data_IF_643814765110
#
_entry.id   IF_643814765110
#
_cell.length_a   1.000
_cell.length_b   1.000
_cell.length_c   1.000
_cell.angle_alpha   90.00
_cell.angle_beta   90.00
_cell.angle_gamma   90.00
#
_symmetry.space_group_name_H-M   'P 1'
#
loop_
_entity.id
_entity.type
_entity.pdbx_description
1 polymer ?
#
# COMPACT_ATOMS: atom_id res chain seq x y z
N UNK A 1 -17.06 -39.84 -39.61
CA UNK A 1 -17.82 -38.85 -38.73
C UNK A 1 -17.66 -38.53 -37.67
N UNK A 2 -16.74 -38.96 -36.10
CA UNK A 2 -16.82 -38.59 -34.97
C UNK A 2 -15.36 -38.46 -34.22
N UNK A 3 -14.53 -37.73 -34.89
CA UNK A 3 -13.23 -37.48 -33.92
C UNK A 3 -12.81 -36.25 -33.68
N UNK A 4 -13.56 -35.18 -34.38
CA UNK A 4 -13.31 -33.71 -34.19
C UNK A 4 -14.12 -33.27 -33.40
N UNK A 5 -14.47 -33.86 -32.29
CA UNK A 5 -15.25 -33.09 -31.32
C UNK A 5 -14.72 -33.29 -29.66
N UNK A 6 -13.93 -33.74 -29.95
CA UNK A 6 -13.17 -34.10 -28.62
C UNK A 6 -11.97 -32.71 -28.03
N UNK A 7 -11.49 -32.23 -29.27
CA UNK A 7 -9.90 -31.50 -28.55
C UNK A 7 -10.21 -30.09 -28.13
N UNK A 8 -11.38 -29.69 -28.62
CA UNK A 8 -11.59 -28.05 -28.63
C UNK A 8 -12.00 -28.05 -26.89
N UNK A 9 -11.94 -29.26 -25.73
CA UNK A 9 -12.36 -28.66 -24.25
C UNK A 9 -11.55 -29.08 -23.36
N UNK A 10 -9.79 -28.26 -24.02
CA UNK A 10 -8.77 -28.78 -23.30
C UNK A 10 -8.06 -27.49 -23.11
N UNK A 11 -8.74 -26.21 -23.15
CA UNK A 11 -8.29 -24.77 -22.96
C UNK A 11 -9.44 -24.74 -21.46
N UNK A 12 -9.79 -25.23 -20.42
CA UNK A 12 -10.21 -24.39 -19.41
C UNK A 12 -9.13 -24.00 -18.71
N UNK A 13 -8.45 -22.89 -18.78
CA UNK A 13 -7.75 -22.11 -18.33
C UNK A 13 -8.68 -22.02 -16.91
N UNK A 14 -8.10 -22.23 -15.77
CA UNK A 14 -8.90 -22.32 -14.65
C UNK A 14 -8.06 -21.26 -14.20
N UNK A 15 -8.67 -19.62 -14.36
CA UNK A 15 -8.31 -18.09 -13.80
C UNK A 15 -8.68 -18.81 -12.23
N UNK A 16 -7.40 -19.60 -11.28
CA UNK A 16 -7.54 -18.91 -10.27
C UNK A 16 -7.58 -18.10 -9.37
N UNK A 17 -8.43 -17.24 -9.38
CA UNK A 17 -8.92 -16.14 -8.94
C UNK A 17 -8.72 -16.29 -7.11
N UNK A 18 -7.08 -16.28 -6.67
CA UNK A 18 -6.89 -16.43 -5.97
C UNK A 18 -7.57 -14.93 -5.05
N UNK A 19 -8.53 -15.41 -3.89
CA UNK A 19 -8.74 -14.49 -2.96
C UNK A 19 -7.85 -13.46 -2.10
N UNK A 20 -8.37 -12.39 -1.30
CA UNK A 20 -7.65 -11.66 -0.02
C UNK A 20 -7.24 -12.21 0.80
N UNK A 21 -6.15 -12.55 0.93
CA UNK A 21 -5.47 -13.29 2.12
C UNK A 21 -4.59 -14.61 1.70
N UNK A 22 -4.99 -15.01 0.73
CA UNK A 22 -4.25 -16.49 0.09
C UNK A 22 -2.88 -15.88 0.02
N UNK A 23 -1.75 -17.15 0.15
CA UNK A 23 -0.51 -17.00 0.39
C UNK A 23 0.23 -17.41 -1.39
N UNK A 24 1.13 -16.00 -1.52
CA UNK A 24 1.47 -15.94 -2.61
C UNK A 24 2.74 -15.79 -2.95
N UNK A 25 3.57 -16.23 -3.86
CA UNK A 25 5.09 -15.66 -3.78
C UNK A 25 5.04 -14.89 -5.46
N UNK A 26 3.95 -14.59 -6.24
CA UNK A 26 4.20 -13.45 -6.83
C UNK A 26 2.82 -12.99 -7.42
N UNK A 27 2.80 -12.14 -7.76
CA UNK A 27 1.42 -10.77 -8.35
C UNK A 27 0.46 -11.79 -9.04
N UNK A 28 0.96 -12.77 -10.34
CA UNK A 28 0.19 -13.49 -11.00
C UNK A 28 -0.80 -14.77 -10.29
N UNK A 29 -0.59 -14.77 -8.75
CA UNK A 29 -1.64 -15.88 -8.37
C UNK A 29 -2.84 -15.21 -7.52
N UNK A 30 -2.28 -13.63 -7.44
CA UNK A 30 -3.55 -12.78 -6.92
C UNK A 30 -4.44 -12.18 -7.89
N UNK A 31 -5.73 -12.01 -7.38
CA UNK A 31 -6.67 -11.47 -8.22
C UNK A 31 -6.44 -10.07 -9.51
N UNK A 32 -7.37 -9.93 -9.65
CA UNK A 32 -7.72 -8.62 -10.33
C UNK A 32 -7.32 -7.16 -9.50
N UNK A 33 -6.57 -6.74 -9.47
CA UNK A 33 -6.63 -5.23 -8.33
C UNK A 33 -6.37 -6.48 -7.44
N UNK A 34 -5.36 -7.20 -7.25
CA UNK A 34 -4.47 -7.21 -5.82
C UNK A 34 -3.30 -7.56 -6.11
N UNK A 35 -2.14 -7.42 -4.96
CA UNK A 35 -0.99 -7.55 -5.17
C UNK A 35 -0.48 -8.34 -4.38
N UNK A 36 0.59 -8.97 -4.63
CA UNK A 36 1.04 -10.10 -3.48
C UNK A 36 2.18 -9.35 -2.25
N UNK A 37 1.67 -9.00 -1.10
CA UNK A 37 2.36 -8.45 -0.33
C UNK A 37 3.26 -9.69 0.50
N UNK A 38 4.67 -9.29 0.00
CA UNK A 38 5.69 -10.01 0.49
C UNK A 38 6.55 -9.31 1.64
N UNK A 39 6.09 -9.17 3.11
CA UNK A 39 6.96 -8.25 3.93
C UNK A 39 8.31 -8.42 3.34
N UNK A 40 9.09 -7.47 3.59
CA UNK A 40 10.40 -7.25 3.57
C UNK A 40 10.98 -7.72 4.94
N UNK A 41 11.71 -8.55 4.94
CA UNK A 41 12.10 -9.74 6.65
C UNK A 41 13.26 -8.27 6.61
N UNK A 42 13.63 -7.30 6.24
CA UNK A 42 15.09 -6.25 7.16
C UNK A 42 15.37 -6.90 8.64
N UNK A 43 15.47 -7.79 8.72
CA UNK A 43 16.29 -8.01 10.42
C UNK A 43 16.92 -6.90 10.59
N UNK A 44 16.84 -6.31 10.98
CA UNK A 44 17.60 -5.07 12.14
C UNK A 44 18.38 -5.97 12.82
N UNK A 45 19.46 -6.85 12.22
CA UNK A 45 20.60 -7.19 13.58
C UNK A 45 21.47 -6.42 13.92
N UNK A 46 21.73 -6.45 15.01
CA UNK A 46 23.24 -6.17 15.44
C UNK A 46 24.09 -6.52 14.94
N UNK A 47 25.24 -6.53 14.85
CA UNK A 47 26.24 -6.74 14.06
C UNK A 47 27.21 -7.95 15.34
N UNK A 48 26.33 -7.80 16.44
CA UNK A 48 27.10 -9.17 17.30
C UNK A 48 26.53 -9.92 16.99
N UNK A 49 25.61 -10.06 16.62
CA UNK A 49 24.45 -11.62 16.51
C UNK A 49 24.87 -12.42 14.75
N UNK A 50 26.05 -11.60 13.82
CA UNK A 50 26.86 -12.66 12.83
C UNK A 50 26.89 -13.99 13.45
N UNK A 51 25.74 -14.89 13.82
CA UNK A 51 25.21 -16.25 13.55
C UNK A 51 25.40 -16.61 11.69
N UNK A 52 25.89 -17.41 11.42
CA UNK A 52 25.82 -18.01 9.91
C UNK A 52 24.74 -17.97 9.38
N UNK A 53 23.54 -16.72 8.58
CA UNK A 53 22.22 -16.94 8.42
C UNK A 53 22.30 -18.32 7.15
N UNK A 54 21.50 -19.11 7.75
CA UNK A 54 21.18 -20.35 7.25
C UNK A 54 19.82 -20.13 6.12
N UNK A 55 19.44 -20.39 5.06
CA UNK A 55 18.79 -20.26 4.57
C UNK A 55 18.29 -19.19 3.31
N UNK A 56 17.91 -19.00 2.60
CA UNK A 56 17.38 -18.76 1.45
C UNK A 56 15.58 -18.17 1.83
N UNK A 57 15.13 -17.76 2.97
CA UNK A 57 14.11 -17.41 3.83
C UNK A 57 13.19 -17.13 2.12
N UNK A 58 12.10 -18.71 2.13
CA UNK A 58 11.19 -18.62 0.82
C UNK A 58 10.33 -17.25 1.32
N UNK A 59 10.32 -16.10 0.54
CA UNK A 59 9.62 -15.19 0.51
C UNK A 59 8.06 -15.15 -0.23
N UNK A 60 7.41 -15.43 0.99
CA UNK A 60 5.94 -15.84 0.78
C UNK A 60 5.70 -14.85 1.76
N UNK A 61 3.93 -14.11 0.82
CA UNK A 61 3.19 -13.17 0.98
C UNK A 61 2.23 -13.56 1.12
N UNK A 62 0.91 -12.61 1.36
CA UNK A 62 -0.36 -12.78 1.32
C UNK A 62 -1.02 -11.43 0.02
N UNK A 63 -1.96 -12.67 -0.94
CA UNK A 63 -2.60 -11.23 -1.63
C UNK A 63 -3.66 -10.28 -1.07
N UNK A 64 -3.29 -8.52 -1.28
CA UNK A 64 -3.68 -7.76 -0.43
C UNK A 64 -4.56 -6.97 -1.95
N UNK A 65 -5.44 -5.85 -1.32
CA UNK A 65 -6.16 -4.96 -2.64
C UNK A 65 -4.41 -3.92 -2.99
N UNK A 66 -4.67 -3.30 -3.78
CA UNK A 66 -4.07 -2.00 -4.30
C UNK A 66 -5.00 -1.02 -4.05
N UNK A 67 -3.66 -0.02 -3.56
CA UNK A 67 -4.58 1.47 -3.12
C UNK A 67 -4.97 2.25 -4.62
N UNK A 68 -6.43 2.35 -4.60
CA UNK A 68 -6.84 3.07 -5.66
C UNK A 68 -6.53 4.75 -5.88
N UNK A 69 -7.43 5.08 -7.19
CA UNK A 69 -6.53 7.19 -7.50
C UNK A 69 -7.22 7.37 -5.90
N UNK A 70 -6.70 8.71 -5.84
CA UNK A 70 -7.41 9.23 -4.36
C UNK A 70 -6.61 8.61 -2.97
N UNK A 71 -6.68 7.35 -3.44
CA UNK A 71 -6.43 6.90 -1.56
C UNK A 71 -4.93 6.86 -0.91
N UNK A 72 -5.50 7.39 0.05
CA UNK A 72 -4.24 7.41 1.22
C UNK A 72 -3.12 6.44 0.51
N UNK A 73 -1.79 6.87 0.71
CA UNK A 73 -0.37 6.39 0.93
C UNK A 73 1.05 6.76 1.21
N UNK A 74 1.70 5.70 1.30
CA UNK A 74 2.95 5.89 1.64
C UNK A 74 3.89 5.35 0.95
N UNK A 75 5.24 6.55 0.52
CA UNK A 75 5.90 6.23 -0.70
C UNK A 75 6.91 4.95 -0.25
N UNK A 76 7.18 4.74 1.30
CA UNK A 76 8.11 3.89 1.15
C UNK A 76 7.11 2.23 0.93
N UNK A 77 5.94 2.21 1.26
CA UNK A 77 5.15 0.93 1.06
C UNK A 77 5.24 -0.25 0.30
N UNK A 78 5.93 0.52 -1.11
CA UNK A 78 6.68 -0.79 -2.39
C UNK A 78 7.91 -1.74 -1.52
N UNK A 79 8.54 -0.26 -0.92
CA UNK A 79 9.82 -0.79 -0.45
C UNK A 79 10.00 -1.62 0.68
N UNK A 80 9.18 -1.17 1.43
CA UNK A 80 9.06 -2.10 2.80
C UNK A 80 7.98 -3.78 2.20
N UNK A 81 7.70 -4.07 0.96
CA UNK A 81 6.86 -5.16 0.35
C UNK A 81 5.66 -4.65 0.97
N UNK A 82 4.61 -3.64 1.25
CA UNK A 82 3.38 -3.57 1.05
C UNK A 82 2.74 -3.39 0.25
N UNK A 83 1.49 -3.88 -0.30
CA UNK A 83 1.17 -3.14 -1.30
C UNK A 83 0.46 -1.95 -1.24
N UNK A 84 1.22 -1.34 -2.24
CA UNK A 84 0.87 0.32 -2.50
C UNK A 84 -0.12 0.76 -3.84
N UNK A 85 -0.30 2.16 -3.86
CA UNK A 85 -0.61 2.12 -5.65
C UNK A 85 -1.39 1.15 -6.42
N UNK A 86 -2.14 1.32 -7.26
CA UNK A 86 -2.28 0.48 -8.39
C UNK A 86 -1.22 0.53 -9.49
N UNK A 87 -1.69 -0.41 -10.30
CA UNK A 87 -0.66 0.14 -11.70
C UNK A 87 -1.22 0.63 -12.29
N UNK A 88 -0.07 1.79 -12.79
CA UNK A 88 -0.46 3.36 -13.46
C UNK A 88 -0.59 4.37 -12.69
N UNK A 89 -0.50 4.32 -11.17
CA UNK A 89 -0.41 5.18 -10.49
C UNK A 89 0.76 5.39 -9.56
N UNK A 90 0.98 6.51 -8.54
CA UNK A 90 2.30 6.97 -8.13
C UNK A 90 1.82 7.20 -6.65
N UNK A 91 1.95 6.92 -5.32
CA UNK A 91 2.44 7.77 -4.38
C UNK A 91 3.01 9.39 -3.98
N UNK A 92 1.54 10.25 -4.88
CA UNK A 92 2.10 11.48 -4.86
C UNK A 92 2.11 12.40 -3.10
N UNK A 93 3.13 13.21 -2.86
CA UNK A 93 3.10 13.80 -1.64
C UNK A 93 3.52 15.22 -2.50
N UNK A 94 2.52 16.02 -1.53
CA UNK A 94 2.43 17.70 -1.51
C UNK A 94 2.13 18.16 -0.28
N UNK A 95 2.52 19.19 -0.51
CA UNK A 95 1.46 20.09 0.73
C UNK A 95 0.72 20.96 0.19
N UNK A 96 -0.94 21.17 1.09
CA UNK A 96 -2.06 21.38 1.03
C UNK A 96 -2.04 22.33 2.27
N UNK A 97 -2.67 23.93 2.04
CA UNK A 97 -3.05 25.23 2.99
C UNK A 97 -3.85 23.77 3.68
N UNK A 98 -3.85 23.72 5.15
CA UNK A 98 -4.97 23.29 6.03
C UNK A 98 -5.82 24.36 5.89
N UNK A 99 -7.63 24.28 5.96
CA UNK A 99 -8.47 24.55 5.72
C UNK A 99 -8.34 25.22 7.18
N UNK A 100 -8.43 26.92 7.24
CA UNK A 100 -8.78 27.43 8.65
C UNK A 100 -10.40 27.60 8.82
N UNK A 101 -10.45 27.18 9.56
CA UNK A 101 -12.06 26.69 9.89
C UNK A 101 -12.41 28.30 10.57
N UNK A 102 -12.85 29.13 9.83
CA UNK A 102 -13.46 30.22 10.13
C UNK A 102 -13.40 30.67 11.40
N UNK A 103 -13.08 31.56 12.33
CA UNK A 103 -13.75 32.29 13.69
C UNK A 103 -14.98 31.64 13.87
N UNK A 104 -15.65 30.84 14.52
CA UNK A 104 -16.57 30.84 14.87
C UNK A 104 -16.76 31.72 16.05
N UNK A 105 -17.62 32.90 15.88
CA UNK A 105 -17.94 33.83 16.52
C UNK A 105 -18.89 32.96 17.81
N UNK A 106 -18.74 32.55 18.28
CA UNK A 106 -19.17 32.10 19.53
C UNK A 106 -18.29 32.46 21.33
N UNK A 107 -18.81 33.35 21.59
CA UNK A 107 -18.10 33.87 22.91
C UNK A 107 -18.11 32.78 23.76
N UNK A 108 -17.01 32.21 24.23
CA UNK A 108 -17.22 31.50 25.30
C UNK A 108 -15.15 30.90 25.58
N UNK A 109 -15.00 30.83 27.16
CA UNK A 109 -13.28 30.49 26.90
C UNK A 109 -13.61 29.31 27.20
N UNK A 110 -13.51 28.43 25.91
CA UNK A 110 -13.19 26.77 26.19
C UNK A 110 -12.06 26.51 25.70
N UNK A 111 -10.59 26.20 25.92
CA UNK A 111 -9.47 25.95 25.94
C UNK A 111 -9.77 25.43 24.35
N UNK A 112 -8.76 26.11 23.48
CA UNK A 112 -8.40 25.43 22.36
C UNK A 112 -7.65 24.02 22.65
N UNK A 113 -8.51 22.84 22.93
CA UNK A 113 -7.88 21.65 22.80
C UNK A 113 -7.44 21.78 20.89
N UNK A 114 -6.60 21.68 20.81
CA UNK A 114 -5.94 21.92 19.10
C UNK A 114 -6.04 20.06 19.03
N UNK A 115 -7.00 19.70 18.28
CA UNK A 115 -7.28 18.46 17.33
C UNK A 115 -5.55 18.06 17.01
N UNK A 116 -4.42 17.73 17.84
CA UNK A 116 -3.63 17.09 16.93
C UNK A 116 -4.45 15.89 16.79
N UNK A 117 -5.21 15.90 15.70
CA UNK A 117 -5.12 14.13 14.98
C UNK A 117 -3.81 13.69 14.97
N UNK A 118 -4.32 12.69 16.00
CA UNK A 118 -2.52 11.35 16.35
C UNK A 118 -1.73 11.53 14.88
N UNK A 119 -0.88 12.57 15.53
CA UNK A 119 0.35 12.83 14.24
C UNK A 119 0.80 11.49 13.90
N UNK A 120 0.81 10.93 13.31
CA UNK A 120 1.55 9.86 12.32
C UNK A 120 3.04 10.48 12.87
N UNK A 121 3.85 9.94 13.41
CA UNK A 121 5.33 10.89 13.24
C UNK A 121 5.82 10.73 11.72
N UNK A 122 5.75 11.90 11.31
CA UNK A 122 5.83 12.37 9.87
C UNK A 122 7.49 12.83 10.00
N UNK A 123 7.96 12.14 9.20
CA UNK A 123 9.41 12.59 8.65
C UNK A 123 9.90 13.78 8.16
N UNK A 124 8.68 14.24 7.65
CA UNK A 124 8.68 15.45 7.10
C UNK A 124 8.43 16.57 8.03
N UNK A 125 9.14 17.84 8.21
CA UNK A 125 9.21 18.89 8.84
C UNK A 125 7.26 19.33 8.90
N UNK A 126 6.79 19.47 10.04
CA UNK A 126 5.80 20.51 9.88
C UNK A 126 6.19 22.03 9.57
N UNK A 127 5.15 22.51 8.64
CA UNK A 127 4.84 23.90 8.46
C UNK A 127 3.56 24.44 8.51
N UNK A 128 3.68 25.96 8.77
CA UNK A 128 2.58 26.60 9.23
C UNK A 128 1.99 26.83 8.27
N UNK A 129 -0.01 26.34 8.93
CA UNK A 129 -0.75 26.79 7.81
C UNK A 129 -0.78 25.62 6.62
N UNK A 130 -0.06 24.54 6.87
CA UNK A 130 0.09 23.26 5.68
C UNK A 130 0.16 22.12 6.38
N UNK A 131 -0.76 21.06 5.71
CA UNK A 131 -0.67 19.62 6.07
C UNK A 131 -0.12 18.99 4.52
N UNK A 132 1.04 17.67 5.07
CA UNK A 132 1.18 17.12 4.22
C UNK A 132 -0.03 16.07 3.42
N UNK A 133 -0.06 15.64 2.61
CA UNK A 133 -1.27 15.08 2.02
C UNK A 133 -0.64 14.09 0.96
N UNK A 134 -0.50 12.39 1.19
CA UNK A 134 0.53 11.77 0.45
C UNK A 134 -0.81 10.78 -0.32
N UNK A 135 -1.30 10.51 -1.58
CA UNK A 135 -2.70 9.61 -2.25
C UNK A 135 -1.98 9.58 -3.68
N UNK A 136 -2.76 8.14 -3.54
CA UNK A 136 -1.92 7.41 -4.97
C UNK A 136 -2.62 8.78 -6.48
N UNK A 137 -2.08 9.26 -7.10
CA UNK A 137 -2.74 9.64 -8.36
C UNK A 137 -2.02 9.17 -9.82
N UNK A 138 -2.30 9.41 -10.83
CA UNK A 138 -2.02 9.08 -12.38
C UNK A 138 -0.21 9.33 -12.36
N UNK A 139 0.18 8.72 -12.86
CA UNK A 139 1.49 9.43 -13.62
C UNK A 139 1.52 10.07 -14.57
N UNK A 140 1.47 11.23 -14.51
CA UNK A 140 1.54 12.81 -15.40
C UNK A 140 2.92 12.49 -16.28
N UNK A 141 3.18 12.15 -17.31
CA UNK A 141 3.97 11.80 -18.28
C UNK A 141 3.84 12.94 -19.44
#
# INVERSE_FOLDING_TARGET
MKVLVAVTIACVFTVTYATLGQMCTDVSQCGTGECCQILSEFMVVSKRELLPFKQPIQKSGTCQKYKMEGEHCNSFDKMNGYCSCAPGLTCHTYQVPIPTLQPVMTMAPTVATHMISPARRSIVAPQDGYQWVSRCEKITT
#
